data_IF_041184021243
#
_entry.id   IF_041184021243
#
_cell.length_a   1.000
_cell.length_b   1.000
_cell.length_c   1.000
_cell.angle_alpha   90.00
_cell.angle_beta   90.00
_cell.angle_gamma   90.00
#
_symmetry.space_group_name_H-M   'P 1'
#
loop_
_entity.id
_entity.type
_entity.pdbx_description
1 polymer ?
#
# COMPACT_ATOMS: atom_id res chain seq x y z
N UNK A 1 -9.02 11.76 8.33
CA UNK A 1 -7.76 11.12 8.09
C UNK A 1 -7.99 11.70 6.54
N UNK A 2 -6.85 12.02 5.91
CA UNK A 2 -6.49 12.51 4.31
C UNK A 2 -7.33 11.30 3.65
N UNK A 3 -8.12 11.58 2.57
CA UNK A 3 -8.98 10.35 1.98
C UNK A 3 -7.92 9.93 1.17
N UNK A 4 -8.20 8.83 0.63
CA UNK A 4 -7.32 8.04 -0.22
C UNK A 4 -8.11 8.34 -1.55
N UNK A 5 -7.24 8.65 -2.37
CA UNK A 5 -7.76 9.68 -3.62
C UNK A 5 -8.03 8.29 -4.84
N UNK A 6 -7.41 7.82 -4.88
CA UNK A 6 -7.05 6.39 -5.81
C UNK A 6 -8.19 5.59 -5.60
N UNK A 7 -8.48 5.18 -4.23
CA UNK A 7 -9.58 4.53 -3.79
C UNK A 7 -10.98 4.85 -4.13
N UNK A 8 -11.27 6.19 -4.14
CA UNK A 8 -12.33 7.29 -4.34
C UNK A 8 -12.82 7.22 -5.92
N UNK A 9 -11.74 6.97 -6.86
CA UNK A 9 -11.56 7.10 -8.39
C UNK A 9 -11.78 5.26 -8.57
N UNK A 10 -11.37 4.62 -8.07
CA UNK A 10 -11.63 3.19 -8.33
C UNK A 10 -13.47 3.25 -7.88
N UNK A 11 -13.72 3.60 -6.83
CA UNK A 11 -15.26 3.31 -7.18
C UNK A 11 -16.46 4.05 -7.67
N UNK A 12 -15.62 5.14 -8.03
CA UNK A 12 -16.24 5.93 -9.56
C UNK A 12 -16.11 5.55 -10.92
N UNK A 13 -15.60 4.03 -11.11
CA UNK A 13 -15.14 3.75 -12.37
C UNK A 13 -14.26 4.54 -13.05
N UNK A 14 -13.55 5.32 -12.35
CA UNK A 14 -12.50 6.58 -13.11
C UNK A 14 -10.56 5.92 -13.66
N UNK A 15 -10.58 6.16 -14.24
CA UNK A 15 -9.02 5.52 -14.93
C UNK A 15 -7.82 6.04 -13.88
N UNK A 16 -7.07 5.30 -13.54
CA UNK A 16 -6.02 5.49 -12.90
C UNK A 16 -4.50 5.71 -13.64
N UNK A 17 -3.69 6.78 -13.44
CA UNK A 17 -2.77 6.02 -13.80
C UNK A 17 -1.65 5.92 -12.65
N UNK A 18 -0.90 4.87 -12.64
CA UNK A 18 0.04 4.74 -11.44
C UNK A 18 1.56 4.16 -11.88
N UNK A 19 2.85 5.53 -11.29
CA UNK A 19 4.20 4.88 -11.61
C UNK A 19 4.60 4.55 -10.80
N UNK A 20 5.45 3.65 -11.32
CA UNK A 20 6.61 2.54 -10.56
C UNK A 20 7.91 3.55 -10.31
N UNK A 21 8.49 3.16 -9.06
CA UNK A 21 9.74 3.78 -8.52
C UNK A 21 10.54 2.38 -8.05
N UNK A 22 11.60 2.58 -8.34
CA UNK A 22 12.39 1.32 -8.34
C UNK A 22 13.85 1.86 -7.85
N UNK A 23 14.36 2.81 -8.01
CA UNK A 23 15.39 3.71 -7.88
C UNK A 23 15.38 4.07 -6.13
N UNK A 24 16.29 3.98 -5.15
CA UNK A 24 16.45 4.61 -3.81
C UNK A 24 16.87 6.17 -3.69
N UNK A 25 15.94 6.80 -4.21
CA UNK A 25 15.93 8.14 -4.25
C UNK A 25 14.88 8.92 -4.01
N UNK A 26 14.63 9.62 -2.91
CA UNK A 26 14.07 10.54 -2.17
C UNK A 26 13.56 11.51 -3.60
N UNK A 27 14.80 12.52 -4.29
CA UNK A 27 14.98 13.37 -5.18
C UNK A 27 14.10 12.93 -6.33
N UNK A 28 14.32 11.69 -6.76
CA UNK A 28 13.79 10.92 -8.06
C UNK A 28 12.09 10.61 -7.60
N UNK A 29 11.99 10.26 -6.48
CA UNK A 29 10.24 10.34 -5.65
C UNK A 29 9.84 11.92 -6.06
N UNK A 30 10.29 12.65 -5.43
CA UNK A 30 9.70 13.82 -5.44
C UNK A 30 9.64 14.68 -7.39
N UNK A 31 10.36 14.35 -7.50
CA UNK A 31 10.45 14.69 -9.46
C UNK A 31 9.32 13.86 -10.39
N UNK A 32 8.92 12.95 -9.75
CA UNK A 32 8.30 11.57 -10.14
C UNK A 32 6.90 12.44 -9.75
N UNK A 33 6.37 12.79 -8.21
CA UNK A 33 5.15 12.94 -7.87
C UNK A 33 4.17 14.57 -8.30
N UNK A 34 5.48 15.36 -8.74
CA UNK A 34 4.91 16.09 -9.31
C UNK A 34 4.67 16.33 -11.23
N UNK A 35 4.78 14.44 -12.21
CA UNK A 35 4.42 14.96 -13.38
C UNK A 35 2.81 14.18 -13.84
N UNK A 36 2.16 14.41 -12.72
CA UNK A 36 0.78 14.09 -12.99
C UNK A 36 0.04 12.27 -12.77
N UNK A 37 1.13 12.02 -12.02
CA UNK A 37 0.37 10.85 -11.75
C UNK A 37 -0.93 10.38 -10.38
N UNK A 38 -1.97 10.01 -10.61
CA UNK A 38 -2.48 9.70 -9.63
C UNK A 38 -2.21 9.01 -8.42
N UNK A 39 -1.48 8.05 -8.66
CA UNK A 39 -0.58 7.50 -7.56
C UNK A 39 1.15 6.63 -7.71
N UNK A 40 1.74 6.17 -6.73
CA UNK A 40 3.19 6.16 -7.04
C UNK A 40 3.95 5.22 -6.14
N UNK A 41 4.07 4.05 -6.53
CA UNK A 41 4.20 2.54 -6.24
C UNK A 41 5.59 2.67 -5.78
N UNK A 42 5.86 2.34 -4.81
CA UNK A 42 7.56 2.43 -4.12
C UNK A 42 7.72 0.42 -4.21
N UNK A 43 8.60 0.28 -5.16
CA UNK A 43 8.99 -1.13 -5.13
C UNK A 43 9.58 -2.14 -4.46
N UNK A 44 9.55 -2.58 -3.32
CA UNK A 44 10.30 -3.03 -2.58
C UNK A 44 10.32 -4.66 -2.44
N UNK A 45 10.02 -5.22 -3.20
CA UNK A 45 10.82 -6.37 -4.24
C UNK A 45 11.77 -6.43 -5.05
N UNK A 46 11.35 -5.64 -6.20
CA UNK A 46 12.28 -6.07 -7.14
C UNK A 46 13.16 -4.58 -7.55
N UNK A 47 12.72 -3.49 -6.94
CA UNK A 47 13.74 -2.00 -6.95
C UNK A 47 14.49 -2.35 -5.96
N UNK A 48 15.62 -1.51 -5.83
CA UNK A 48 16.70 -1.94 -5.10
C UNK A 48 16.86 -0.70 -3.76
N UNK A 49 15.34 -0.81 -3.23
CA UNK A 49 15.10 0.19 -2.43
C UNK A 49 14.45 -1.11 -1.08
N UNK A 50 14.94 -0.34 0.34
CA UNK A 50 15.04 -1.37 1.69
C UNK A 50 13.74 -0.18 2.46
N UNK A 51 13.49 -0.66 3.49
CA UNK A 51 12.80 0.34 4.34
C UNK A 51 13.69 2.10 4.63
N UNK A 52 14.27 2.14 5.07
CA UNK A 52 14.97 3.45 4.89
C UNK A 52 14.71 4.06 3.71
N UNK A 53 14.96 3.70 2.39
CA UNK A 53 14.62 4.66 1.40
C UNK A 53 13.14 4.57 1.05
N UNK A 54 12.58 3.27 1.16
CA UNK A 54 10.57 4.02 0.87
C UNK A 54 10.72 4.89 2.04
N UNK A 55 10.86 5.27 3.08
CA UNK A 55 9.95 6.09 4.27
C UNK A 55 10.66 7.69 3.75
N UNK A 56 12.13 8.06 3.05
CA UNK A 56 12.60 9.47 2.52
C UNK A 56 11.64 9.79 1.43
N UNK A 57 11.08 8.39 0.70
CA UNK A 57 10.72 8.56 -1.08
C UNK A 57 8.88 8.88 -0.80
N UNK A 58 8.19 7.99 0.58
CA UNK A 58 7.14 8.23 0.97
C UNK A 58 6.98 9.82 1.81
N UNK A 59 8.65 10.48 2.38
CA UNK A 59 8.02 11.56 3.08
C UNK A 59 8.23 12.64 1.57
N UNK A 60 9.04 12.28 0.32
CA UNK A 60 9.08 13.48 -0.52
C UNK A 60 7.65 13.28 -1.39
N UNK A 61 6.99 12.08 -1.60
CA UNK A 61 5.47 11.98 -2.28
C UNK A 61 4.56 12.87 -1.70
N UNK A 62 4.31 12.65 -0.24
CA UNK A 62 3.67 13.32 0.61
C UNK A 62 3.47 15.06 0.70
N UNK A 63 4.62 15.57 -0.49
CA UNK A 63 4.44 16.99 -0.36
C UNK A 63 3.62 17.28 -1.64
N UNK A 64 2.50 16.07 -2.41
CA UNK A 64 1.65 16.45 -3.56
C UNK A 64 0.69 15.71 -2.97
N UNK A 65 -0.42 15.64 -3.57
CA UNK A 65 -1.45 15.03 -3.39
C UNK A 65 -1.85 13.83 -4.29
N UNK A 66 -0.69 12.94 -4.37
CA UNK A 66 -0.29 11.85 -5.39
C UNK A 66 -0.47 10.62 -4.03
N UNK A 67 -1.18 9.76 -4.26
CA UNK A 67 -1.36 8.74 -3.42
C UNK A 67 0.04 7.69 -3.59
N UNK A 68 0.29 7.47 -2.38
CA UNK A 68 1.49 6.78 -2.21
C UNK A 68 1.52 5.26 -1.89
N UNK A 69 1.82 4.59 -2.73
CA UNK A 69 1.56 3.06 -2.49
C UNK A 69 2.97 2.36 -2.52
N UNK A 70 3.23 0.70 -2.05
CA UNK A 70 3.90 0.52 -1.92
C UNK A 70 4.18 -1.30 -2.49
N UNK A 71 4.79 -1.92 -3.24
CA UNK A 71 4.93 -3.47 -3.07
C UNK A 71 5.98 -3.63 -2.20
N UNK A 72 5.56 -4.87 -1.50
CA UNK A 72 6.17 -5.23 -0.58
C UNK A 72 7.00 -6.67 -0.60
N UNK A 73 7.95 -6.63 -0.22
CA UNK A 73 9.11 -8.20 -0.42
C UNK A 73 8.26 -9.13 -0.89
N UNK A 74 7.52 -9.67 0.17
CA UNK A 74 6.85 -10.56 0.61
C UNK A 74 5.64 -10.65 1.61
N UNK A 75 4.47 -11.44 1.57
CA UNK A 75 3.67 -11.36 2.56
C UNK A 75 3.83 -11.97 3.63
N UNK A 76 4.80 -10.79 4.50
CA UNK A 76 5.22 -10.94 5.83
C UNK A 76 4.34 -9.74 6.67
N UNK A 77 3.63 -10.10 7.46
CA UNK A 77 2.90 -9.07 8.70
C UNK A 77 4.03 -8.28 9.01
N UNK A 78 5.07 -7.89 9.77
CA UNK A 78 6.02 -6.66 9.91
C UNK A 78 6.25 -6.13 9.27
N UNK A 79 6.80 -6.27 7.59
CA UNK A 79 6.72 -5.15 6.79
C UNK A 79 5.81 -4.44 6.60
N UNK A 80 4.89 -5.31 6.36
CA UNK A 80 3.52 -4.96 5.59
C UNK A 80 3.10 -3.51 6.83
N UNK A 81 2.91 -4.03 8.37
CA UNK A 81 2.65 -2.51 9.31
C UNK A 81 3.38 -1.79 9.11
N UNK A 82 5.00 -2.33 8.94
CA UNK A 82 5.94 -0.52 9.11
C UNK A 82 5.71 -0.38 7.92
N UNK A 83 5.65 -0.28 6.44
CA UNK A 83 5.71 0.48 5.73
C UNK A 83 3.93 1.05 5.81
N UNK A 84 3.62 0.88 6.30
CA UNK A 84 1.61 1.37 6.67
C UNK A 84 2.05 2.56 7.82
N UNK A 85 3.16 2.05 8.81
CA UNK A 85 3.25 3.13 10.01
C UNK A 85 4.13 4.36 9.05
N UNK A 86 4.81 4.09 8.37
CA UNK A 86 5.45 5.41 7.26
C UNK A 86 4.36 6.02 6.52
N UNK A 87 3.22 5.54 6.39
CA UNK A 87 2.04 6.60 5.89
C UNK A 87 1.97 6.43 4.18
N UNK A 88 2.06 4.69 4.06
CA UNK A 88 1.87 4.65 2.57
C UNK A 88 0.32 4.19 2.75
N UNK A 89 -0.18 4.64 1.96
CA UNK A 89 -2.21 4.25 1.75
C UNK A 89 -2.72 3.00 0.64
N UNK A 90 -1.69 2.19 0.03
CA UNK A 90 -1.71 0.92 -0.04
C UNK A 90 -0.77 0.10 -0.47
N UNK A 91 -0.60 -1.00 -0.75
CA UNK A 91 0.21 -2.09 -0.39
C UNK A 91 -0.27 -3.31 -1.47
N UNK A 92 0.58 -3.12 -2.08
CA UNK A 92 0.50 -4.49 -3.50
C UNK A 92 1.52 -5.63 -2.79
N UNK A 93 0.67 -6.55 -2.55
CA UNK A 93 2.03 -8.05 -1.88
C UNK A 93 1.86 -8.88 -3.20
N UNK A 94 2.83 -9.12 -3.50
CA UNK A 94 3.12 -9.93 -4.50
C UNK A 94 2.63 -11.87 -4.37
N UNK A 95 2.55 -12.78 -4.96
CA UNK A 95 2.92 -14.32 -4.41
C UNK A 95 1.21 -14.88 -3.73
N UNK A 96 0.63 -14.25 -3.45
CA UNK A 96 -0.85 -14.61 -3.18
C UNK A 96 -1.23 -15.13 -3.55
N UNK A 97 -1.15 -16.94 -3.42
CA UNK A 97 -1.58 -18.34 -4.18
C UNK A 97 -3.05 -18.36 -3.65
N UNK A 98 -3.79 -18.40 -2.47
CA UNK A 98 -4.76 -18.79 -2.17
C UNK A 98 -5.40 -18.08 -0.98
N UNK A 99 -6.74 -18.69 -0.60
CA UNK A 99 -7.65 -17.54 0.38
C UNK A 99 -6.85 -17.60 1.78
N UNK A 100 -6.18 -18.42 2.19
CA UNK A 100 -5.58 -18.23 3.46
C UNK A 100 -4.25 -17.16 3.53
N UNK A 101 -3.51 -16.88 2.51
CA UNK A 101 -2.70 -15.80 2.18
C UNK A 101 -3.01 -14.90 2.09
N UNK A 102 -4.32 -14.99 1.19
CA UNK A 102 -5.12 -13.53 1.10
C UNK A 102 -5.63 -12.85 2.36
N UNK A 103 -6.34 -13.91 3.35
CA UNK A 103 -6.70 -13.32 4.79
C UNK A 103 -5.60 -12.52 5.67
N UNK A 104 -4.55 -13.29 5.31
CA UNK A 104 -3.62 -13.07 6.44
C UNK A 104 -2.92 -11.85 5.91
N UNK A 105 -2.84 -11.88 4.64
CA UNK A 105 -2.49 -10.30 3.73
C UNK A 105 -3.81 -9.25 5.00
N UNK A 106 -4.47 -9.20 4.30
CA UNK A 106 -5.52 -8.61 4.75
C UNK A 106 -5.37 -8.26 6.13
N UNK A 107 -5.59 -9.13 7.14
CA UNK A 107 -5.61 -8.96 8.36
C UNK A 107 -4.24 -8.02 8.67
N UNK A 108 -3.14 -8.28 8.11
CA UNK A 108 -1.87 -7.78 8.83
C UNK A 108 -1.85 -5.96 8.47
N UNK A 109 -2.39 -5.33 7.53
CA UNK A 109 -3.08 -4.62 7.24
C UNK A 109 -4.57 -3.60 7.81
N UNK A 110 -5.06 -4.26 8.46
CA UNK A 110 -5.97 -3.89 8.98
C UNK A 110 -5.91 -3.69 11.03
N UNK A 111 -6.60 -2.44 11.72
CA UNK A 111 -6.59 -2.86 12.73
C UNK A 111 -7.70 -4.00 13.71
N UNK A 112 -7.51 -4.49 14.74
CA UNK A 112 -8.69 -4.94 15.48
C UNK A 112 -9.83 -4.36 15.14
N UNK A 113 -11.47 -4.83 15.20
CA UNK A 113 -11.12 -6.56 15.22
C UNK A 113 -10.98 -6.84 14.20
N UNK A 114 -11.19 -6.35 13.02
CA UNK A 114 -10.80 -6.73 11.64
C UNK A 114 -9.94 -7.70 11.03
N UNK A 115 -8.91 -6.56 12.02
CA UNK A 115 -7.11 -8.05 11.89
C UNK A 115 -6.64 -7.88 13.18
N UNK A 116 -4.94 -7.62 12.73
CA UNK A 116 -3.98 -7.63 13.66
C UNK A 116 -3.10 -7.24 13.37
N UNK A 117 -3.03 -5.70 12.47
CA UNK A 117 -2.05 -5.05 12.97
C UNK A 117 -1.96 -4.21 13.93
N UNK A 118 -0.60 -4.35 14.55
CA UNK A 118 0.04 -3.46 15.92
C UNK A 118 -0.72 -1.85 15.68
N UNK A 119 -0.94 -1.35 16.46
CA UNK A 119 -1.37 0.06 16.26
C UNK A 119 0.02 0.99 16.83
N UNK A 120 0.42 1.79 16.08
CA UNK A 120 1.88 2.87 16.11
C UNK A 120 2.39 3.37 15.09
N UNK A 121 1.27 4.13 14.14
CA UNK A 121 1.59 4.65 12.90
C UNK A 121 2.10 6.07 12.83
N UNK A 122 3.24 6.48 13.53
CA UNK A 122 3.67 7.57 13.82
C UNK A 122 3.84 8.98 13.10
N UNK A 123 4.20 7.47 12.26
CA UNK A 123 4.06 8.93 10.88
C UNK A 123 2.07 8.80 9.40
N UNK A 124 2.06 7.64 9.78
CA UNK A 124 0.97 7.43 9.37
C UNK A 124 -0.20 8.64 9.95
N UNK A 125 -0.37 8.83 11.08
CA UNK A 125 -0.89 10.09 11.91
C UNK A 125 -0.70 11.49 11.37
N UNK A 126 0.73 11.67 11.13
CA UNK A 126 1.48 12.62 10.12
C UNK A 126 0.66 13.25 9.25
N UNK A 127 0.97 11.53 8.27
CA UNK A 127 0.37 12.07 6.98
C UNK A 127 -0.87 12.25 7.06
N UNK A 128 -2.06 11.11 7.63
CA UNK A 128 -3.00 10.87 7.14
C UNK A 128 -4.00 12.15 8.33
N UNK A 129 -3.75 12.07 9.24
CA UNK A 129 -4.57 12.91 10.14
C UNK A 129 -4.11 12.29 11.91
N UNK A 130 -4.79 12.73 12.71
CA UNK A 130 -4.81 12.46 13.94
C UNK A 130 -6.01 11.22 14.04
N UNK A 131 -6.96 11.32 13.65
CA UNK A 131 -7.92 10.27 13.45
C UNK A 131 -7.54 9.17 12.39
N UNK A 132 -6.58 9.13 11.97
CA UNK A 132 -5.94 8.22 11.33
C UNK A 132 -6.52 6.51 11.48
N UNK A 133 -6.09 6.54 13.14
CA UNK A 133 -6.71 4.74 13.47
C UNK A 133 -7.88 4.22 13.30
N UNK A 134 -9.31 5.57 13.13
CA UNK A 134 -10.33 5.26 13.57
C UNK A 134 -10.76 4.65 11.92
N UNK A 135 -10.15 5.18 10.68
CA UNK A 135 -10.54 5.56 9.08
C UNK A 135 -9.39 4.32 8.47
N UNK A 136 -8.20 4.00 9.11
CA UNK A 136 -7.29 3.42 8.12
C UNK A 136 -7.83 2.55 7.29
N UNK A 137 -8.16 1.27 8.42
CA UNK A 137 -8.87 -0.10 7.81
C UNK A 137 -9.97 0.49 6.66
N UNK A 138 -10.64 1.18 6.21
CA UNK A 138 -11.61 1.38 4.82
C UNK A 138 -10.77 2.39 4.06
N UNK A 139 -9.54 3.05 4.63
CA UNK A 139 -8.78 4.11 3.88
C UNK A 139 -7.92 3.06 3.04
N UNK A 140 -6.87 2.10 3.59
CA UNK A 140 -6.03 1.68 2.99
C UNK A 140 -6.22 0.36 1.79
N UNK A 141 -5.85 0.76 1.06
CA UNK A 141 -5.91 -0.29 -0.22
C UNK A 141 -4.99 -1.97 0.11
N UNK A 142 -5.53 -2.63 -0.33
CA UNK A 142 -4.93 -3.99 0.19
C UNK A 142 -5.22 -4.60 -1.70
N UNK A 143 -3.96 -4.74 -2.09
CA UNK A 143 -3.74 -5.57 -3.56
C UNK A 143 -3.01 -6.22 -3.40
N UNK A 144 -3.56 -7.66 -3.90
CA UNK A 144 -2.54 -8.92 -4.20
C UNK A 144 -2.36 -8.76 -5.27
N UNK A 145 -1.35 -9.75 -5.63
CA UNK A 145 -0.83 -10.06 -6.88
C UNK A 145 -1.30 -11.27 -7.17
N UNK A 146 -2.55 -11.71 -8.18
CA UNK A 146 -2.44 -12.92 -8.82
C UNK A 146 -1.10 -13.41 -10.09
N UNK A 147 -0.22 -13.96 -9.39
CA UNK A 147 0.63 -14.47 -10.40
C UNK A 147 1.03 -15.81 -10.48
N UNK A 148 0.32 -16.78 -10.33
CA UNK A 148 0.89 -18.31 -9.83
C UNK A 148 -0.89 -19.12 -10.55
N UNK A 149 0.00 -19.71 -10.95
CA UNK A 149 -1.70 -20.58 -11.42
C UNK A 149 -2.11 -21.30 -10.88
N UNK A 150 -1.40 -21.49 -9.16
CA UNK A 150 -2.36 -21.99 -7.85
C UNK A 150 -3.60 -21.21 -8.04
N UNK A 151 -2.93 -19.59 -7.58
CA UNK A 151 -3.87 -18.14 -7.47
C UNK A 151 -4.90 -18.20 -8.25
N UNK A 152 -4.57 -18.61 -9.42
CA UNK A 152 -5.23 -18.62 -10.85
C UNK A 152 -6.56 -19.14 -10.56
N UNK A 153 -5.99 -20.56 -10.36
CA UNK A 153 -7.55 -21.83 -10.75
C UNK A 153 -8.12 -21.84 -9.28
N UNK A 154 -7.51 -20.87 -8.15
CA UNK A 154 -8.90 -20.45 -6.79
C UNK A 154 -8.88 -19.12 -6.77
N UNK A 155 -8.93 -18.48 -8.14
CA UNK A 155 -9.40 -16.77 -7.62
C UNK A 155 -10.65 -16.68 -7.51
N UNK A 156 -11.89 -17.08 -7.01
CA UNK A 156 -13.42 -17.37 -7.13
C UNK A 156 -13.07 -17.30 -5.47
N UNK A 157 -12.26 -17.66 -5.02
CA UNK A 157 -11.93 -18.10 -3.47
C UNK A 157 -11.36 -16.65 -2.83
N UNK A 158 -10.48 -16.07 -3.37
CA UNK A 158 -9.58 -15.18 -3.18
C UNK A 158 -10.39 -14.26 -3.23
N UNK A 159 -11.07 -13.49 -4.35
CA UNK A 159 -12.22 -12.08 -4.70
C UNK A 159 -12.93 -11.89 -3.84
N UNK A 160 -13.37 -12.89 -3.09
CA UNK A 160 -14.82 -12.46 -1.87
C UNK A 160 -14.51 -12.02 -0.52
N UNK A 161 -12.83 -11.95 -0.53
CA UNK A 161 -12.38 -11.38 0.57
C UNK A 161 -11.68 -10.23 0.27
N UNK A 162 -11.14 -9.97 -0.36
CA UNK A 162 -10.32 -8.48 -0.61
C UNK A 162 -10.86 -7.33 -1.29
#
# INVERSE_FOLDING_TARGET
MRPNKIKKMMTNGEQIINGWLQIPSSFSAEVMSHQGWDSLTIDMQHGVIDYPNALQMLQSISSTDVTPLARVNWNEPGQIMKILDAGCYGVICPMVSNKFEAEKFVQACMYPPKGYRSFGPIRGLIYGGSDYGDFANNEILKMAMIETKEALDKLDLSLIHI
#
